data_IF_510394974976
#
_entry.id   IF_510394974976
#
_cell.length_a   1.000
_cell.length_b   1.000
_cell.length_c   1.000
_cell.angle_alpha   90.00
_cell.angle_beta   90.00
_cell.angle_gamma   90.00
#
_symmetry.space_group_name_H-M   'P 1'
#
loop_
_entity.id
_entity.type
_entity.pdbx_description
1 polymer ?
#
# COMPACT_ATOMS: atom_id res chain seq x y z
N UNK A 1 -65.24 -45.46 16.91
CA UNK A 1 -63.84 -45.78 17.45
C UNK A 1 -62.60 -45.42 16.18
N UNK A 2 -62.31 -44.18 15.85
CA UNK A 2 -61.01 -43.08 16.84
C UNK A 2 -59.59 -44.51 16.46
N UNK A 3 -59.44 -43.95 15.66
CA UNK A 3 -57.79 -44.00 15.02
C UNK A 3 -57.31 -43.04 14.04
N UNK A 4 -56.99 -41.80 14.89
CA UNK A 4 -56.15 -40.44 14.56
C UNK A 4 -54.44 -40.98 14.41
N UNK A 5 -54.03 -40.72 12.48
CA UNK A 5 -52.95 -41.10 12.64
C UNK A 5 -52.27 -39.33 12.16
N UNK A 6 -51.49 -39.35 13.46
CA UNK A 6 -50.95 -37.89 13.53
C UNK A 6 -48.97 -38.46 12.68
N UNK A 7 -49.14 -37.84 11.66
CA UNK A 7 -47.96 -37.67 10.63
C UNK A 7 -47.40 -36.48 11.62
N UNK A 8 -46.12 -36.47 12.04
CA UNK A 8 -45.18 -35.90 13.16
C UNK A 8 -44.49 -35.35 11.89
N UNK A 9 -44.74 -34.07 10.98
CA UNK A 9 -42.88 -33.49 10.22
C UNK A 9 -42.53 -33.24 11.17
N UNK A 10 -41.23 -33.71 11.48
CA UNK A 10 -39.86 -33.47 11.79
C UNK A 10 -39.42 -32.22 10.31
N UNK A 11 -39.53 -30.88 10.24
CA UNK A 11 -39.47 -29.92 9.40
C UNK A 11 -37.48 -30.44 10.19
N UNK A 12 -36.66 -30.65 9.78
CA UNK A 12 -35.25 -30.44 9.66
C UNK A 12 -35.21 -29.27 9.06
N UNK A 13 -34.98 -28.38 9.49
CA UNK A 13 -34.27 -26.73 8.87
C UNK A 13 -33.09 -26.81 9.46
N UNK A 14 -32.15 -27.17 8.04
CA UNK A 14 -30.95 -27.37 7.72
C UNK A 14 -30.58 -25.82 7.79
N UNK A 15 -30.16 -25.58 8.94
CA UNK A 15 -29.39 -24.34 9.28
C UNK A 15 -27.59 -24.33 8.66
N UNK A 16 -27.77 -24.22 7.13
CA UNK A 16 -26.54 -23.94 6.99
C UNK A 16 -25.69 -23.03 6.99
N UNK A 17 -24.94 -23.19 8.02
CA UNK A 17 -23.91 -22.31 8.78
C UNK A 17 -22.51 -21.89 8.32
N UNK A 18 -22.75 -21.10 6.93
CA UNK A 18 -21.63 -20.57 5.86
C UNK A 18 -20.76 -20.09 6.95
N UNK A 19 -19.82 -20.74 7.14
CA UNK A 19 -18.35 -20.07 7.62
C UNK A 19 -17.45 -19.31 6.83
N UNK A 20 -17.90 -18.10 7.29
CA UNK A 20 -16.85 -16.91 6.54
C UNK A 20 -15.63 -16.76 6.82
N UNK A 21 -14.77 -17.90 5.84
CA UNK A 21 -13.91 -17.40 6.51
C UNK A 21 -13.01 -15.90 6.29
N UNK A 22 -12.76 -15.74 7.35
CA UNK A 22 -12.06 -14.72 8.16
C UNK A 22 -10.38 -14.58 6.66
N UNK A 23 -10.83 -13.95 5.92
CA UNK A 23 -9.33 -13.59 4.46
C UNK A 23 -8.31 -13.49 6.05
N UNK A 24 -7.11 -14.38 6.15
CA UNK A 24 -5.90 -14.56 6.98
C UNK A 24 -4.96 -13.01 6.50
N UNK A 25 -4.44 -12.20 7.54
CA UNK A 25 -4.05 -10.49 6.96
C UNK A 25 -2.63 -11.13 6.69
N UNK A 26 -2.08 -10.59 6.16
CA UNK A 26 -0.78 -10.43 5.31
C UNK A 26 0.33 -10.39 6.68
N UNK A 27 0.97 -11.16 6.84
CA UNK A 27 2.15 -11.37 7.39
C UNK A 27 3.36 -10.51 6.55
N UNK A 28 3.59 -9.40 7.28
CA UNK A 28 5.05 -8.92 7.18
C UNK A 28 6.03 -8.71 7.56
N UNK A 29 7.18 -9.24 7.33
CA UNK A 29 8.43 -9.55 7.51
C UNK A 29 9.91 -7.97 7.03
N UNK A 30 10.68 -8.02 8.22
CA UNK A 30 11.76 -7.47 8.21
C UNK A 30 12.46 -7.90 6.63
N UNK A 31 12.88 -6.47 5.91
CA UNK A 31 14.04 -6.93 5.22
C UNK A 31 15.21 -6.84 5.13
N UNK A 32 15.71 -6.58 6.22
CA UNK A 32 16.87 -6.96 6.95
C UNK A 32 17.23 -7.98 7.73
N UNK A 33 16.23 -8.51 8.39
CA UNK A 33 16.40 -9.60 9.05
C UNK A 33 15.14 -10.82 9.00
N UNK A 34 14.56 -10.48 7.81
CA UNK A 34 13.00 -11.72 7.73
C UNK A 34 12.39 -11.97 9.19
N UNK A 35 12.35 -11.39 9.77
CA UNK A 35 11.54 -11.58 11.56
C UNK A 35 10.25 -10.86 11.41
N UNK A 36 9.63 -11.05 11.51
CA UNK A 36 7.83 -10.73 11.66
C UNK A 36 7.93 -9.61 12.27
N UNK A 37 7.05 -8.30 11.12
CA UNK A 37 6.96 -7.06 11.75
C UNK A 37 6.03 -6.94 12.97
N UNK A 38 6.12 -6.50 14.12
CA UNK A 38 4.79 -6.33 14.72
C UNK A 38 4.39 -4.78 14.45
N UNK A 39 3.58 -4.95 13.23
CA UNK A 39 3.01 -3.96 12.94
C UNK A 39 2.11 -2.71 13.75
N UNK A 40 1.43 -3.96 14.61
CA UNK A 40 0.02 -3.01 15.17
C UNK A 40 0.88 -2.96 16.66
N UNK A 41 1.87 -2.82 17.72
CA UNK A 41 2.99 -2.84 18.60
C UNK A 41 3.41 -1.77 17.56
N UNK A 42 4.25 -1.61 16.66
CA UNK A 42 5.28 -0.33 16.27
C UNK A 42 4.48 0.83 15.99
N UNK A 43 3.54 0.24 14.98
CA UNK A 43 2.77 1.89 14.10
C UNK A 43 2.21 2.78 15.06
N UNK A 44 2.38 4.15 14.60
CA UNK A 44 1.38 5.33 15.15
C UNK A 44 -0.08 5.11 15.38
N UNK A 45 -0.63 5.35 16.10
CA UNK A 45 -2.43 4.82 17.02
C UNK A 45 -3.30 5.64 15.45
N UNK A 46 -2.57 6.78 14.92
CA UNK A 46 -3.50 7.40 14.27
C UNK A 46 -3.18 6.71 12.75
N UNK A 47 -4.53 6.66 11.76
CA UNK A 47 -4.33 6.27 9.93
C UNK A 47 -4.80 4.90 9.97
N UNK A 48 -4.40 3.76 11.51
CA UNK A 48 -4.64 2.30 11.16
C UNK A 48 -5.60 1.91 10.38
N UNK A 49 -6.38 2.48 11.01
CA UNK A 49 -7.78 1.87 10.42
C UNK A 49 -8.68 2.47 9.02
N UNK A 50 -8.40 3.26 8.55
CA UNK A 50 -8.87 3.72 6.95
C UNK A 50 -8.86 2.55 6.22
N UNK A 51 -9.94 2.43 5.22
CA UNK A 51 -9.84 1.41 4.53
C UNK A 51 -8.82 0.61 3.28
N UNK A 52 -8.26 1.72 3.51
CA UNK A 52 -7.00 1.51 2.51
C UNK A 52 -6.09 0.63 3.54
N UNK A 53 -5.48 1.19 4.43
CA UNK A 53 -5.10 -0.06 5.24
C UNK A 53 -5.40 -0.88 5.73
N UNK A 54 -6.79 -1.28 5.54
CA UNK A 54 -7.55 -2.59 5.89
C UNK A 54 -7.41 -3.38 4.67
N UNK A 55 -7.63 -2.71 3.41
CA UNK A 55 -7.40 -3.64 2.38
C UNK A 55 -5.58 -3.83 2.06
N UNK A 56 -4.74 -2.88 2.17
CA UNK A 56 -3.54 -3.26 2.52
C UNK A 56 -2.77 -4.70 3.38
N UNK A 57 -3.62 -4.51 4.18
CA UNK A 57 -3.53 -5.67 5.48
C UNK A 57 -3.67 -7.02 4.67
N UNK A 58 -5.07 -6.94 4.30
CA UNK A 58 -5.63 -7.95 3.51
C UNK A 58 -4.83 -8.83 2.59
N UNK A 59 -4.68 -7.92 1.48
CA UNK A 59 -3.79 -7.89 0.23
C UNK A 59 -2.53 -7.57 0.14
N UNK A 60 -1.96 -6.80 0.25
CA UNK A 60 -0.63 -6.24 0.04
C UNK A 60 -0.13 -5.38 -1.07
N UNK A 61 -1.47 -5.18 -1.56
CA UNK A 61 -1.47 -4.28 -2.60
C UNK A 61 -2.29 -2.80 -1.80
N UNK A 62 -1.13 -1.81 -2.34
CA UNK A 62 -1.76 0.16 -1.67
C UNK A 62 -3.04 0.33 -2.94
N UNK A 63 -3.95 0.71 -1.98
CA UNK A 63 -4.87 1.32 -2.85
C UNK A 63 -4.62 2.51 -3.67
N UNK A 64 -3.84 3.73 -2.74
CA UNK A 64 -3.46 4.98 -3.34
C UNK A 64 -2.66 5.12 -4.69
N UNK A 65 -1.80 3.54 -5.25
CA UNK A 65 -0.92 3.87 -6.16
C UNK A 65 -2.16 4.52 -7.72
N UNK A 66 -1.37 5.74 -7.68
CA UNK A 66 -2.21 6.56 -9.24
C UNK A 66 -3.45 6.73 -8.82
N UNK A 67 -3.97 7.09 -7.57
CA UNK A 67 -4.78 8.40 -6.64
C UNK A 67 -4.25 9.78 -6.98
N UNK A 68 -4.68 10.53 -8.19
CA UNK A 68 -3.70 11.52 -7.92
C UNK A 68 -4.11 12.57 -6.27
N UNK A 69 -5.33 12.81 -5.98
CA UNK A 69 -5.44 13.10 -4.91
C UNK A 69 -4.43 12.88 -3.42
N UNK A 70 -4.18 11.99 -3.49
CA UNK A 70 -3.11 11.50 -2.42
C UNK A 70 -1.57 11.34 -3.01
N UNK A 71 -1.44 11.70 -4.03
CA UNK A 71 0.55 11.96 -4.44
C UNK A 71 0.86 13.25 -3.69
N UNK A 72 0.23 14.24 -3.08
CA UNK A 72 0.92 15.10 -2.71
C UNK A 72 1.10 15.29 -1.37
N UNK A 73 0.13 14.45 -0.96
CA UNK A 73 0.90 14.34 1.05
C UNK A 73 1.56 13.29 0.44
N UNK A 74 1.75 12.46 -0.41
CA UNK A 74 3.09 11.70 0.11
C UNK A 74 4.18 12.26 -1.04
N UNK A 75 3.97 13.12 -1.70
CA UNK A 75 5.54 14.18 -1.88
C UNK A 75 5.84 14.69 -0.78
N UNK A 76 5.00 15.12 -0.04
CA UNK A 76 5.67 15.86 1.17
C UNK A 76 6.15 15.39 2.31
N UNK A 77 5.63 13.99 2.51
CA UNK A 77 6.38 12.97 3.51
C UNK A 77 7.38 12.47 2.86
N UNK A 78 7.67 12.42 1.64
CA UNK A 78 9.17 12.17 0.77
C UNK A 78 9.82 13.13 0.67
N UNK A 79 9.64 14.15 0.64
CA UNK A 79 10.67 15.68 1.10
C UNK A 79 11.03 15.44 2.22
N UNK A 80 10.51 15.62 3.21
CA UNK A 80 10.70 15.57 4.73
C UNK A 80 11.68 14.15 4.85
N UNK A 81 10.98 13.21 4.92
CA UNK A 81 11.85 12.19 5.56
C UNK A 81 12.56 11.15 4.52
N UNK A 82 12.44 11.37 3.35
CA UNK A 82 13.36 10.71 2.66
C UNK A 82 14.22 11.39 1.58
N UNK A 83 14.13 12.61 1.28
CA UNK A 83 15.32 13.11 0.24
C UNK A 83 16.28 13.76 0.53
N UNK A 84 16.47 13.94 1.72
CA UNK A 84 17.90 14.11 2.24
C UNK A 84 19.16 12.97 1.68
N UNK A 85 18.58 11.59 1.89
CA UNK A 85 19.46 10.73 1.33
C UNK A 85 19.07 9.77 -0.04
N UNK A 86 17.75 9.73 -0.77
CA UNK A 86 17.53 9.33 -2.12
C UNK A 86 16.95 10.43 -3.17
N UNK A 87 17.21 11.31 -2.90
CA UNK A 87 17.67 13.20 -3.83
C UNK A 87 16.01 13.73 -4.02
N UNK A 88 15.80 14.11 -4.57
CA UNK A 88 14.55 15.36 -4.76
C UNK A 88 13.67 14.51 -5.07
N UNK A 89 13.62 13.72 -5.75
CA UNK A 89 12.99 13.13 -6.58
C UNK A 89 13.12 11.58 -6.81
N UNK A 90 14.03 11.01 -5.93
CA UNK A 90 14.19 9.60 -6.00
C UNK A 90 15.49 8.85 -6.59
N UNK A 91 16.22 10.03 -7.21
CA UNK A 91 17.64 9.82 -7.96
C UNK A 91 18.40 9.18 -7.82
N UNK A 92 18.59 9.17 -6.18
CA UNK A 92 19.73 8.92 -5.39
C UNK A 92 20.21 9.74 -5.20
N UNK A 93 21.41 9.60 -3.85
CA UNK A 93 22.33 10.54 -3.51
C UNK A 93 23.02 9.66 -2.65
N UNK A 94 22.73 9.58 -0.96
CA UNK A 94 23.65 8.83 -0.15
C UNK A 94 22.96 7.11 -0.39
N UNK A 95 21.93 7.59 -0.31
CA UNK A 95 20.85 5.55 -0.40
C UNK A 95 20.78 5.90 -2.10
N UNK A 96 20.07 4.31 -2.27
CA UNK A 96 20.08 3.91 -3.97
C UNK A 96 19.28 5.02 -4.31
N UNK A 97 18.88 5.67 -6.01
CA UNK A 97 17.57 5.27 -6.60
C UNK A 97 16.54 4.65 -6.44
N UNK A 98 15.72 5.39 -6.52
CA UNK A 98 14.20 4.43 -6.11
C UNK A 98 12.88 5.20 -6.88
N UNK A 99 13.77 6.28 -8.02
CA UNK A 99 12.94 6.25 -9.25
C UNK A 99 13.14 5.45 -10.56
N UNK A 100 13.60 4.55 -10.80
CA UNK A 100 14.11 3.39 -11.67
C UNK A 100 13.30 1.71 -11.47
N UNK A 101 13.76 1.21 -12.29
CA UNK A 101 13.16 -0.10 -12.58
C UNK A 101 13.92 -1.42 -11.53
N UNK A 102 15.24 -0.81 -11.24
CA UNK A 102 16.56 -1.23 -10.19
C UNK A 102 16.10 -0.84 -8.78
N UNK A 103 15.80 -2.63 -8.30
CA UNK A 103 15.61 -2.83 -6.48
C UNK A 103 16.61 -3.41 -6.18
N UNK A 104 17.46 -3.05 -5.38
CA UNK A 104 18.66 -4.05 -4.44
C UNK A 104 18.03 -4.85 -3.39
N UNK A 105 16.45 -4.93 -3.22
CA UNK A 105 15.72 -5.68 -2.68
C UNK A 105 14.83 -6.28 -3.25
N UNK A 106 14.38 -7.69 -4.24
CA UNK A 106 13.89 -7.46 -5.04
C UNK A 106 12.20 -7.61 -4.47
N UNK A 107 12.04 -7.84 -3.50
CA UNK A 107 10.81 -7.56 -3.05
C UNK A 107 9.73 -6.06 -2.93
N UNK A 108 11.22 -5.11 -2.71
CA UNK A 108 10.57 -3.72 -3.44
C UNK A 108 9.65 -3.38 -4.75
N UNK A 109 9.49 -4.77 -5.93
CA UNK A 109 8.87 -4.14 -6.77
C UNK A 109 7.56 -4.69 -6.26
N UNK A 110 7.11 -5.26 -5.36
CA UNK A 110 5.71 -5.17 -4.28
C UNK A 110 5.54 -4.18 -3.51
N UNK A 111 4.22 -2.92 -3.34
CA UNK A 111 4.23 -2.64 -2.23
C UNK A 111 4.07 -2.91 -1.14
N UNK A 112 3.65 -3.82 -0.36
CA UNK A 112 4.07 -4.98 0.66
C UNK A 112 5.52 -4.92 0.88
N UNK A 113 6.58 -5.19 -0.29
CA UNK A 113 7.69 -5.25 0.36
C UNK A 113 8.80 -3.76 1.20
N UNK A 114 8.07 -2.40 -0.38
CA UNK A 114 8.66 -1.37 -0.05
C UNK A 114 8.03 -0.83 1.68
N UNK A 115 6.72 -1.46 1.82
CA UNK A 115 6.31 -1.09 3.15
C UNK A 115 7.17 -1.80 4.15
N UNK A 116 7.03 -3.07 3.64
CA UNK A 116 8.54 -3.96 4.76
C UNK A 116 9.35 -3.12 4.66
N UNK A 117 9.79 -2.39 3.96
CA UNK A 117 11.55 -1.96 3.90
C UNK A 117 11.24 -0.40 4.61
N UNK A 118 10.41 0.14 4.02
CA UNK A 118 9.83 1.46 5.53
C UNK A 118 10.32 1.40 6.77
N UNK A 119 8.95 0.49 6.62
CA UNK A 119 8.38 -0.12 8.36
C UNK A 119 9.48 -0.48 9.05
N UNK A 120 10.20 -1.37 8.86
CA UNK A 120 11.02 -2.16 9.26
C UNK A 120 12.43 -1.27 9.36
N UNK A 121 12.98 -0.97 8.10
CA UNK A 121 14.38 -0.27 7.98
C UNK A 121 14.87 -1.55 6.74
N UNK A 122 15.93 -1.12 6.51
CA UNK A 122 17.03 -2.18 6.13
C UNK A 122 18.04 -1.88 6.42
N UNK A 123 19.31 -2.71 5.41
CA UNK A 123 20.50 -2.70 6.27
C UNK A 123 21.60 -1.46 5.60
N UNK A 124 22.49 -1.10 6.87
CA UNK A 124 22.99 0.12 7.11
C UNK A 124 22.59 1.70 7.25
N UNK A 125 22.63 2.73 6.76
CA UNK A 125 21.74 3.95 6.97
C UNK A 125 20.20 3.73 6.57
N UNK A 126 19.37 2.87 6.22
CA UNK A 126 18.57 2.88 6.09
C UNK A 126 17.52 2.59 7.20
N UNK A 127 16.88 3.33 8.23
CA UNK A 127 16.56 3.47 9.75
C UNK A 127 15.29 2.97 9.21
N UNK A 128 14.33 2.35 10.29
CA UNK A 128 12.60 1.85 10.30
C UNK A 128 12.26 3.10 10.94
N UNK A 129 11.09 3.26 9.69
CA UNK A 129 9.93 4.71 10.49
C UNK A 129 9.16 4.08 10.36
N UNK A 130 8.64 3.04 10.78
CA UNK A 130 7.15 2.62 11.08
C UNK A 130 6.43 3.20 12.43
N UNK A 131 7.49 3.77 13.50
CA UNK A 131 7.25 4.73 15.03
C UNK A 131 6.88 6.15 14.44
N UNK A 132 7.40 6.46 13.09
CA UNK A 132 7.40 8.49 12.63
C UNK A 132 6.21 8.65 11.22
N UNK A 133 5.71 7.41 10.66
CA UNK A 133 5.32 7.99 9.78
C UNK A 133 3.80 6.56 9.99
N UNK A 134 2.50 7.35 10.27
CA UNK A 134 0.93 6.62 10.16
C UNK A 134 0.78 5.11 9.19
N UNK A 135 0.40 4.81 9.32
CA UNK A 135 0.25 3.50 8.05
C UNK A 135 -0.67 4.27 6.94
N UNK A 136 -1.81 4.98 7.11
CA UNK A 136 -2.19 5.64 6.06
C UNK A 136 -1.44 6.58 5.66
N UNK A 137 0.01 6.98 6.13
CA UNK A 137 0.32 8.04 5.21
C UNK A 137 1.60 7.37 4.70
N UNK A 138 2.24 6.18 5.03
CA UNK A 138 2.89 5.62 4.37
C UNK A 138 2.57 4.78 3.13
N UNK A 139 1.28 4.62 3.32
CA UNK A 139 0.60 4.04 2.03
C UNK A 139 0.46 5.61 0.70
N UNK A 140 0.26 6.62 1.09
CA UNK A 140 0.15 7.73 0.29
C UNK A 140 1.91 7.80 -0.51
N UNK A 141 2.77 7.70 0.75
CA UNK A 141 4.26 7.49 0.86
C UNK A 141 4.95 6.75 -0.07
N UNK A 142 4.35 5.24 -0.50
CA UNK A 142 4.20 4.37 -1.29
C UNK A 142 3.58 4.57 -2.77
N UNK A 143 2.66 5.52 -2.72
CA UNK A 143 1.51 5.95 -4.09
C UNK A 143 2.84 6.67 -4.22
N UNK A 144 3.54 7.79 -4.02
CA UNK A 144 4.30 8.58 -4.73
C UNK A 144 5.64 8.26 -4.77
N UNK A 145 5.89 7.03 -4.27
CA UNK A 145 7.25 6.37 -4.92
C UNK A 145 7.11 5.90 -5.66
N UNK A 146 5.68 5.36 -6.13
CA UNK A 146 5.08 4.53 -7.28
C UNK A 146 5.11 5.47 -9.01
N UNK A 147 5.03 6.60 -8.32
CA UNK A 147 4.38 7.92 -9.02
C UNK A 147 5.54 8.43 -10.09
N UNK A 148 6.84 8.51 -9.11
CA UNK A 148 8.01 8.99 -9.45
C UNK A 148 9.02 7.97 -10.43
N UNK A 149 8.25 6.95 -10.88
CA UNK A 149 8.94 5.64 -11.82
C UNK A 149 9.18 6.56 -13.02
N UNK A 150 10.75 7.06 -13.60
CA UNK A 150 10.56 7.42 -15.18
C UNK A 150 10.94 6.20 -16.27
N UNK A 151 11.22 4.92 -15.67
CA UNK A 151 11.46 3.84 -16.37
C UNK A 151 10.57 3.34 -17.15
N UNK A 152 10.53 1.94 -17.97
CA UNK A 152 9.20 1.18 -18.64
C UNK A 152 8.78 0.23 -17.51
N UNK A 153 7.27 0.37 -17.45
CA UNK A 153 6.43 -0.28 -16.69
C UNK A 153 5.55 -0.89 -17.32
N UNK A 154 5.79 -1.57 -18.70
CA UNK A 154 5.19 -2.74 -19.36
C UNK A 154 5.17 -4.28 -17.99
N UNK A 155 6.49 -4.27 -17.66
CA UNK A 155 6.37 -5.52 -16.17
C UNK A 155 6.32 -4.96 -15.06
N UNK A 156 5.42 -3.62 -14.88
CA UNK A 156 5.21 -3.51 -13.33
C UNK A 156 4.25 -4.51 -12.69
N UNK A 157 4.49 -5.33 -11.62
CA UNK A 157 3.52 -5.45 -10.89
C UNK A 157 2.62 -4.83 -10.02
N UNK A 158 2.99 -3.69 -9.63
CA UNK A 158 2.29 -2.75 -8.86
C UNK A 158 1.37 -1.53 -9.82
N UNK A 159 1.08 -2.15 -10.84
CA UNK A 159 0.00 -1.09 -11.62
C UNK A 159 -0.90 -2.44 -12.30
N UNK A 160 -2.14 -1.86 -12.35
CA UNK A 160 -3.26 -3.05 -12.90
C UNK A 160 -3.05 -2.67 -14.52
N UNK A 161 -3.53 -3.34 -15.23
CA UNK A 161 -3.33 -3.02 -16.91
C UNK A 161 -4.45 -2.45 -17.18
N UNK A 162 -4.97 -1.62 -16.38
CA UNK A 162 -5.74 -0.06 -16.80
C UNK A 162 -4.82 1.35 -16.23
N UNK A 163 -3.95 1.16 -15.44
CA UNK A 163 -2.88 2.07 -14.63
C UNK A 163 -1.90 1.94 -15.44
N UNK A 164 -1.25 0.96 -16.26
CA UNK A 164 -0.17 0.63 -17.45
C UNK A 164 -0.85 1.94 -18.45
N UNK A 165 -1.80 1.37 -18.88
CA UNK A 165 -2.15 2.15 -20.05
C UNK A 165 -2.07 3.88 -19.96
N UNK A 166 -2.38 4.37 -19.21
CA UNK A 166 -2.47 5.81 -18.68
C UNK A 166 -1.12 6.39 -17.47
N UNK A 167 -0.31 5.65 -17.12
CA UNK A 167 1.31 5.89 -16.58
C UNK A 167 1.85 6.78 -17.60
N UNK A 168 2.19 7.60 -16.81
CA UNK A 168 3.25 8.28 -17.28
C UNK A 168 4.76 8.39 -17.18
N UNK A 169 5.81 8.14 -17.54
CA UNK A 169 6.85 8.54 -17.05
C UNK A 169 7.36 10.00 -16.08
N UNK A 170 7.75 9.79 -14.65
CA UNK A 170 7.54 11.08 -13.81
C UNK A 170 8.51 11.73 -14.39
N UNK A 171 7.90 13.51 -14.72
CA UNK A 171 8.68 15.06 -15.32
C UNK A 171 8.19 15.69 -14.21
N UNK A 172 9.66 16.03 -13.45
CA UNK A 172 9.30 17.09 -12.32
C UNK A 172 8.43 18.22 -12.31
N UNK A 173 8.73 18.88 -13.89
CA UNK A 173 8.62 20.35 -14.66
C UNK A 173 6.97 20.37 -14.46
N UNK A 174 6.62 18.85 -15.05
CA UNK A 174 5.34 18.33 -15.36
C UNK A 174 4.75 18.36 -14.21
N UNK A 175 4.93 17.40 -13.06
CA UNK A 175 4.22 17.61 -11.93
C UNK A 175 4.38 19.09 -10.88
N UNK A 176 5.04 19.74 -11.12
CA UNK A 176 5.10 21.43 -10.53
C UNK A 176 3.95 22.43 -11.21
N UNK A 177 4.31 22.30 -12.45
CA UNK A 177 3.32 23.25 -13.05
C UNK A 177 2.00 22.95 -13.63
N UNK A 178 1.83 21.45 -13.51
CA UNK A 178 0.46 21.26 -13.87
C UNK A 178 -0.70 20.06 -13.24
N UNK A 179 0.33 19.06 -12.90
CA UNK A 179 -0.53 17.50 -12.43
C UNK A 179 -0.66 17.85 -10.87
N UNK A 180 0.26 18.44 -9.96
CA UNK A 180 0.10 18.71 -8.64
C UNK A 180 -0.76 19.93 -8.31
N UNK A 181 -1.28 20.87 -8.43
CA UNK A 181 -2.36 21.58 -8.37
C UNK A 181 -3.70 21.44 -9.20
N UNK A 182 -3.05 20.03 -9.98
CA UNK A 182 -4.82 19.68 -10.61
C UNK A 182 -4.93 17.96 -9.41
N UNK A 183 -4.34 17.76 -8.62
CA UNK A 183 -3.99 16.69 -7.76
C UNK A 183 -4.71 17.37 -6.02
N UNK A 184 -4.17 18.73 -5.99
CA UNK A 184 -4.40 19.27 -4.85
C UNK A 184 -5.71 19.56 -4.89
N UNK A 185 -6.34 19.66 -5.99
CA UNK A 185 -8.15 19.90 -6.01
C UNK A 185 -8.83 18.67 -6.10
N UNK A 186 -8.56 17.49 -5.49
CA UNK A 186 -9.06 16.60 -5.45
C UNK A 186 -8.77 15.65 -4.20
N UNK A 187 -10.09 14.60 -4.16
CA UNK A 187 -9.76 14.44 -2.50
C UNK A 187 -8.79 13.36 -2.70
N UNK A 188 -8.13 12.69 -1.51
CA UNK A 188 -7.33 11.57 -1.44
C UNK A 188 -8.62 10.13 -1.30
N UNK A 189 -9.29 9.61 -2.58
CA UNK A 189 -9.75 9.11 -1.85
C UNK A 189 -9.84 8.02 -2.79
N UNK A 190 -9.72 6.31 -2.88
CA UNK A 190 -9.92 5.26 -3.66
C UNK A 190 -10.92 4.75 -3.94
N UNK A 191 -11.71 4.50 -4.44
CA UNK A 191 -12.74 3.91 -4.77
C UNK A 191 -12.70 2.37 -4.37
N UNK A 192 -14.01 2.70 -3.54
CA UNK A 192 -14.50 1.18 -2.82
C UNK A 192 -15.91 0.59 -4.04
N UNK A 193 -14.26 -0.39 -4.65
CA UNK A 193 -14.95 -1.46 -5.72
C UNK A 193 -14.56 -2.65 -5.14
#
# INVERSE_FOLDING_TARGET
>A
MKFALLVSALTFTALSVLAQTAAAEQVFRSTATDEILDVDGTARRGGRNTPAVKKFRETGVDAYVEVAGCLPLGEAIFVESCSGCHGAVGEGKIGPALNDSVWIYSKNKTDKGIFETIFGGAKGLMAAHGQDIELDDLLKLIAWLRHLQKDDVTNAEWLTAEQKKTFKSFDVRRWKETERPAAEKQQCAFPSK
#
